data_IF_317933034301
#
_entry.id   IF_317933034301
#
_cell.length_a   1.000
_cell.length_b   1.000
_cell.length_c   1.000
_cell.angle_alpha   90.00
_cell.angle_beta   90.00
_cell.angle_gamma   90.00
#
_symmetry.space_group_name_H-M   'P 1'
#
loop_
_entity.id
_entity.type
_entity.pdbx_description
1 polymer ?
#
# COMPACT_ATOMS: atom_id res chain seq x y z
N UNK A 1 -28.65 -20.83 4.74
CA UNK A 1 -28.94 -19.40 3.70
C UNK A 1 -29.01 -18.13 4.72
N UNK A 2 -27.75 -17.59 3.76
CA UNK A 2 -27.70 -15.61 4.40
C UNK A 2 -27.18 -14.97 5.39
N UNK A 3 -26.63 -15.70 6.21
CA UNK A 3 -25.62 -14.93 7.27
C UNK A 3 -24.59 -14.00 6.41
N UNK A 4 -24.06 -14.84 4.97
CA UNK A 4 -23.24 -14.42 4.16
C UNK A 4 -24.04 -13.12 3.40
N UNK A 5 -25.39 -13.10 2.76
CA UNK A 5 -25.90 -12.22 2.55
C UNK A 5 -26.41 -11.03 3.27
N UNK A 6 -27.07 -11.28 4.44
CA UNK A 6 -27.17 -10.39 5.80
C UNK A 6 -25.75 -9.08 5.51
N UNK A 7 -24.69 -9.93 5.72
CA UNK A 7 -23.28 -8.90 6.03
C UNK A 7 -23.07 -8.34 4.76
N UNK A 8 -23.56 -8.67 3.53
CA UNK A 8 -23.36 -7.81 1.57
C UNK A 8 -24.57 -7.35 1.77
N UNK A 9 -25.55 -7.34 2.45
CA UNK A 9 -27.03 -6.50 2.09
C UNK A 9 -26.69 -5.29 3.05
N UNK A 10 -26.02 -5.85 4.40
CA UNK A 10 -25.89 -4.80 5.32
C UNK A 10 -24.65 -3.85 5.06
N UNK A 11 -24.47 -2.41 4.37
CA UNK A 11 -23.72 -1.77 3.90
C UNK A 11 -23.69 -1.17 5.20
N UNK A 12 -23.70 -1.66 6.34
CA UNK A 12 -23.47 -0.90 7.63
C UNK A 12 -21.95 -0.92 7.72
N UNK A 13 -21.40 0.49 7.48
CA UNK A 13 -20.41 0.78 6.98
C UNK A 13 -19.40 -0.36 8.19
N UNK A 14 -18.43 -0.87 7.22
CA UNK A 14 -17.31 -1.16 8.41
C UNK A 14 -16.60 -0.40 9.18
N UNK A 15 -17.14 -0.63 10.66
CA UNK A 15 -17.15 -0.11 11.89
C UNK A 15 -15.78 0.76 11.80
N UNK A 16 -14.62 0.15 11.14
CA UNK A 16 -13.35 0.50 11.24
C UNK A 16 -12.76 1.09 9.55
N UNK A 17 -13.57 1.76 9.00
CA UNK A 17 -14.03 1.92 7.59
C UNK A 17 -13.15 3.54 7.41
N UNK A 18 -12.54 4.26 8.24
CA UNK A 18 -12.54 4.96 8.44
C UNK A 18 -11.45 5.47 7.14
N UNK A 19 -12.04 6.42 6.12
CA UNK A 19 -11.13 6.72 5.13
C UNK A 19 -10.74 8.41 5.04
N UNK A 20 -9.83 8.49 4.80
CA UNK A 20 -9.32 10.19 4.46
C UNK A 20 -8.93 10.05 2.63
N UNK A 21 -9.83 11.27 2.11
CA UNK A 21 -9.88 11.49 1.37
C UNK A 21 -8.87 12.28 0.95
N UNK A 22 -7.86 11.70 0.53
CA UNK A 22 -6.38 12.44 0.60
C UNK A 22 -5.59 12.11 -1.60
N UNK A 23 -5.12 13.12 -1.77
CA UNK A 23 -4.69 12.90 -3.22
C UNK A 23 -3.10 12.31 -3.39
N UNK A 24 -3.40 11.22 -3.90
CA UNK A 24 -1.82 11.39 -3.71
C UNK A 24 -1.06 11.60 -4.38
N UNK A 25 0.33 12.21 -4.26
CA UNK A 25 1.59 13.58 -4.92
C UNK A 25 2.19 13.19 -5.70
N UNK A 26 2.23 11.60 -6.13
CA UNK A 26 2.63 10.26 -6.91
C UNK A 26 1.65 9.20 -6.84
N UNK A 27 1.52 8.69 -7.90
CA UNK A 27 0.95 6.90 -8.00
C UNK A 27 1.29 6.46 -8.62
N UNK A 28 1.71 4.98 -8.91
CA UNK A 28 2.54 4.09 -9.85
C UNK A 28 1.51 3.67 -10.70
N UNK A 29 1.12 3.03 -12.02
CA UNK A 29 0.56 1.93 -12.74
C UNK A 29 0.22 0.47 -11.78
N UNK A 30 -1.37 0.16 -11.61
CA UNK A 30 -1.51 -0.86 -11.32
C UNK A 30 -0.84 -2.24 -12.01
N UNK A 31 -0.77 -3.15 -10.95
CA UNK A 31 0.35 -4.23 -10.88
C UNK A 31 1.41 -4.08 -10.44
N UNK A 32 2.03 -5.02 -9.93
CA UNK A 32 3.73 -5.26 -10.10
C UNK A 32 4.27 -5.74 -11.35
N UNK A 33 5.00 -4.28 -11.81
CA UNK A 33 5.65 -4.58 -13.21
C UNK A 33 6.86 -3.81 -13.12
N UNK A 34 7.82 -4.50 -14.18
CA UNK A 34 9.28 -3.85 -14.19
C UNK A 34 9.39 -2.28 -14.43
N UNK A 35 8.33 -1.73 -15.11
CA UNK A 35 7.66 -0.17 -15.54
C UNK A 35 7.44 0.29 -13.94
N UNK A 36 6.96 -0.30 -13.36
CA UNK A 36 6.35 0.30 -11.90
C UNK A 36 8.09 0.41 -11.16
N UNK A 37 8.56 -0.63 -11.09
CA UNK A 37 9.82 -0.67 -10.16
C UNK A 37 10.70 0.83 -11.06
N UNK A 38 10.81 0.51 -11.85
CA UNK A 38 11.37 1.57 -12.73
C UNK A 38 11.01 3.15 -12.54
N UNK A 39 9.79 3.41 -11.92
CA UNK A 39 9.10 4.61 -11.87
C UNK A 39 9.30 4.91 -10.15
N UNK A 40 8.96 3.95 -9.46
CA UNK A 40 9.36 4.04 -8.12
C UNK A 40 10.90 4.54 -7.85
N UNK A 41 11.62 4.17 -8.45
CA UNK A 41 13.25 4.23 -8.10
C UNK A 41 13.02 5.43 -9.04
N UNK A 42 13.08 6.13 -10.38
CA UNK A 42 12.93 7.75 -10.51
C UNK A 42 12.13 8.38 -9.36
N UNK A 43 11.30 8.37 -8.72
CA UNK A 43 10.57 8.83 -8.08
C UNK A 43 11.25 9.40 -6.55
N UNK A 44 11.82 8.14 -6.42
CA UNK A 44 12.80 8.58 -4.72
C UNK A 44 14.74 8.39 -5.40
N UNK A 45 14.48 9.30 -6.58
CA UNK A 45 15.84 9.39 -7.16
C UNK A 45 16.88 8.78 -6.59
N UNK A 46 16.79 7.23 -6.59
CA UNK A 46 17.90 6.21 -6.32
C UNK A 46 19.05 6.34 -7.13
N UNK A 47 20.11 5.96 -6.75
CA UNK A 47 21.23 5.59 -7.45
C UNK A 47 20.92 4.04 -8.12
N UNK A 48 21.94 3.88 -9.60
CA UNK A 48 21.87 2.75 -10.05
C UNK A 48 21.91 1.99 -9.64
N UNK A 49 22.62 1.28 -8.64
CA UNK A 49 22.95 -0.10 -7.74
C UNK A 49 21.47 -0.23 -7.24
N UNK A 50 20.57 0.89 -6.38
CA UNK A 50 19.63 0.22 -6.11
C UNK A 50 18.21 -0.29 -6.82
N UNK A 51 18.39 0.62 -8.11
CA UNK A 51 17.44 0.08 -9.53
C UNK A 51 17.46 -1.51 -9.62
N UNK A 52 18.93 -1.23 -10.47
CA UNK A 52 19.35 -3.05 -10.38
C UNK A 52 18.87 -4.09 -9.25
N UNK A 53 19.07 -3.96 -8.10
CA UNK A 53 18.76 -4.56 -6.91
C UNK A 53 17.49 -4.69 -6.69
N UNK A 54 16.33 -3.58 -7.33
CA UNK A 54 15.12 -3.74 -7.40
C UNK A 54 14.28 -4.84 -8.53
N UNK A 55 15.22 -5.05 -9.68
CA UNK A 55 14.82 -5.08 -10.80
C UNK A 55 15.12 -6.46 -10.48
N UNK A 56 16.37 -6.82 -10.11
CA UNK A 56 16.82 -8.31 -9.64
C UNK A 56 15.53 -8.92 -8.63
N UNK A 57 15.31 -8.02 -8.00
CA UNK A 57 14.31 -8.86 -6.45
C UNK A 57 12.86 -9.12 -6.99
N UNK A 58 12.42 -8.05 -8.42
CA UNK A 58 11.35 -8.08 -9.01
C UNK A 58 11.63 -9.58 -10.00
N UNK A 59 12.59 -9.85 -10.78
CA UNK A 59 12.43 -10.97 -11.41
C UNK A 59 12.78 -12.46 -10.21
N UNK A 60 13.21 -12.16 -9.59
CA UNK A 60 13.18 -13.41 -9.04
C UNK A 60 11.60 -13.62 -8.08
N UNK A 61 10.66 -12.51 -7.94
CA UNK A 61 9.07 -12.69 -7.24
C UNK A 61 8.75 -13.66 -8.25
N UNK A 62 8.92 -12.78 -9.80
CA UNK A 62 7.71 -13.48 -10.64
C UNK A 62 8.15 -15.19 -11.23
N UNK A 63 9.71 -15.34 -10.88
CA UNK A 63 9.52 -17.06 -10.83
C UNK A 63 8.72 -17.58 -9.24
N UNK A 64 8.49 -16.82 -8.18
CA UNK A 64 7.90 -17.30 -6.96
C UNK A 64 6.79 -18.26 -7.09
N UNK A 65 6.51 -19.53 -6.81
CA UNK A 65 5.39 -20.18 -6.89
C UNK A 65 4.49 -18.84 -5.46
N UNK A 66 3.31 -19.25 -5.55
CA UNK A 66 2.04 -18.92 -4.80
C UNK A 66 2.54 -19.42 -3.06
N UNK A 67 2.82 -19.04 -2.40
CA UNK A 67 3.02 -19.48 -1.02
C UNK A 67 1.86 -20.39 -0.55
N UNK A 68 2.46 -21.52 -0.27
CA UNK A 68 1.24 -22.70 0.36
C UNK A 68 0.57 -22.33 1.69
N UNK A 69 1.22 -22.03 2.74
CA UNK A 69 0.93 -21.79 3.96
C UNK A 69 0.44 -20.13 3.92
N UNK A 70 -0.50 -20.35 4.99
CA UNK A 70 -1.66 -19.14 5.31
C UNK A 70 -3.13 -18.74 5.01
N UNK A 71 -3.97 -18.34 4.46
CA UNK A 71 -4.72 -18.29 3.62
C UNK A 71 -5.13 -18.25 2.01
N UNK A 72 -5.79 -18.79 1.94
CA UNK A 72 -6.55 -18.71 -0.20
C UNK A 72 -6.03 -17.38 0.10
N UNK A 73 -4.98 -17.27 -1.59
CA UNK A 73 -5.01 -16.05 -2.02
C UNK A 73 -5.22 -15.91 -3.36
N UNK A 74 -5.92 -17.20 -4.16
CA UNK A 74 -6.58 -17.02 -5.48
C UNK A 74 -7.72 -15.99 -5.40
N UNK A 75 -8.18 -15.82 -4.72
CA UNK A 75 -9.27 -14.39 -4.89
C UNK A 75 -8.26 -12.98 -4.95
N UNK A 76 -6.94 -13.00 -4.85
CA UNK A 76 -6.64 -11.69 -4.55
C UNK A 76 -5.83 -11.64 -6.42
N UNK A 77 -6.30 -10.47 -6.72
CA UNK A 77 -6.31 -9.57 -7.61
C UNK A 77 -5.00 -9.16 -7.76
N UNK A 78 -4.03 -9.23 -7.75
CA UNK A 78 -2.47 -8.83 -7.35
C UNK A 78 -2.42 -7.41 -9.23
N UNK A 79 -3.04 -7.90 -10.08
CA UNK A 79 -2.73 -7.12 -11.20
C UNK A 79 -3.61 -5.79 -11.51
N UNK A 80 -4.37 -5.67 -10.50
CA UNK A 80 -5.07 -4.41 -10.33
C UNK A 80 -4.98 -3.60 -9.28
N UNK A 81 -4.08 -3.84 -8.30
CA UNK A 81 -3.31 -3.39 -7.00
C UNK A 81 -2.56 -2.39 -7.31
N UNK A 82 -2.40 -1.26 -6.60
CA UNK A 82 -1.82 -0.50 -6.59
C UNK A 82 -0.73 -0.30 -5.44
N UNK A 83 0.52 -0.60 -5.95
CA UNK A 83 1.78 -0.94 -5.06
C UNK A 83 2.52 -0.27 -4.48
N UNK A 84 2.14 1.21 -5.13
CA UNK A 84 3.10 2.29 -4.23
C UNK A 84 2.38 3.37 -4.66
N UNK A 85 1.68 4.23 -3.59
CA UNK A 85 1.81 5.61 -3.39
C UNK A 85 2.36 6.36 -2.77
N UNK A 86 2.51 8.04 -3.40
CA UNK A 86 3.38 8.55 -1.72
C UNK A 86 1.91 10.41 -2.26
N UNK A 87 1.90 10.33 -0.80
CA UNK A 87 1.22 11.36 -0.44
C UNK A 87 1.84 13.12 0.18
N UNK A 88 3.49 12.60 0.77
CA UNK A 88 3.76 13.71 0.77
C UNK A 88 5.34 13.23 0.54
N UNK A 89 6.23 15.11 0.33
CA UNK A 89 7.41 14.53 -0.02
C UNK A 89 8.82 15.03 1.65
N UNK A 90 7.42 15.08 2.33
CA UNK A 90 8.24 15.50 3.91
C UNK A 90 8.20 13.93 4.32
N UNK A 91 9.83 14.22 5.26
CA UNK A 91 9.75 13.24 6.12
C UNK A 91 10.22 14.04 7.36
N UNK A 92 9.45 13.17 8.44
CA UNK A 92 9.27 13.89 9.66
C UNK A 92 10.25 13.15 10.84
N UNK A 93 10.95 13.94 11.31
CA UNK A 93 12.03 12.67 12.62
C UNK A 93 11.79 13.07 13.61
N UNK A 94 10.80 13.90 13.82
CA UNK A 94 9.89 13.87 14.96
C UNK A 94 8.33 13.92 14.80
N UNK A 95 7.96 13.48 16.03
CA UNK A 95 6.34 13.40 16.08
C UNK A 95 5.21 14.55 15.87
N UNK A 96 6.23 16.03 16.56
CA UNK A 96 5.76 17.20 16.85
C UNK A 96 5.93 17.91 15.31
N UNK A 97 6.47 17.29 14.21
CA UNK A 97 6.52 18.35 12.89
C UNK A 97 5.31 17.25 12.02
N UNK A 98 5.18 16.26 12.42
CA UNK A 98 4.20 15.31 11.93
C UNK A 98 2.52 16.49 11.51
N UNK A 99 1.89 16.56 10.57
CA UNK A 99 1.05 17.62 10.14
C UNK A 99 -0.41 17.28 10.94
N UNK A 100 -1.17 17.53 11.71
CA UNK A 100 -2.18 17.60 12.51
C UNK A 100 -3.21 16.30 12.45
N UNK A 101 -3.95 16.43 10.86
CA UNK A 101 -4.74 15.47 10.25
C UNK A 101 -3.57 13.90 10.37
N UNK A 102 -2.74 14.21 10.08
CA UNK A 102 -1.96 12.87 9.71
C UNK A 102 -2.04 12.01 11.42
N UNK A 103 -1.89 12.88 12.78
CA UNK A 103 -1.86 12.63 14.11
C UNK A 103 -3.45 12.48 14.30
N UNK A 104 -3.93 13.09 13.86
CA UNK A 104 -5.85 12.91 14.49
C UNK A 104 -5.53 11.46 13.79
N UNK A 105 -5.42 11.17 12.88
CA UNK A 105 -5.75 9.71 11.83
C UNK A 105 -4.77 8.67 12.63
N UNK A 106 -3.81 8.86 13.36
CA UNK A 106 -3.05 8.17 14.24
C UNK A 106 -4.20 7.54 15.79
N UNK A 107 -4.13 8.77 16.11
CA UNK A 107 -5.20 8.78 17.45
C UNK A 107 -6.60 7.73 16.56
N UNK A 108 -7.34 7.69 15.99
CA UNK A 108 -8.21 7.14 15.58
C UNK A 108 -8.47 5.88 15.69
N UNK A 109 -7.09 4.76 15.09
CA UNK A 109 -6.51 4.08 14.66
C UNK A 109 -5.81 3.44 16.10
N UNK A 110 -5.57 4.22 16.92
CA UNK A 110 -5.11 3.81 18.31
C UNK A 110 -3.13 3.22 18.68
N UNK A 111 -2.65 4.05 17.31
CA UNK A 111 -1.17 3.92 17.29
C UNK A 111 -0.42 5.08 18.03
N UNK A 112 0.27 4.05 18.79
CA UNK A 112 0.77 5.46 20.01
C UNK A 112 1.92 6.24 19.26
N UNK A 113 2.00 7.42 20.03
CA UNK A 113 2.91 8.12 19.83
C UNK A 113 4.33 7.46 19.48
N UNK A 114 5.36 8.35 18.45
CA UNK A 114 6.31 7.22 17.76
C UNK A 114 7.68 8.30 18.38
#
# INVERSE_FOLDING_TARGET
MDKLEDILANNAGYEFGFHDDVDPIFSTNEGLTEDVVRQISRDKSEPEWMLNYRLQAFHVYEKMPFPSFGPDLSGLDLKNMKYYQKYTNETHDSWNEVPTDVRDTFDKIGIPEA
#
